data_IF_987209482348
#
_entry.id   IF_987209482348
#
_cell.length_a   1.000
_cell.length_b   1.000
_cell.length_c   1.000
_cell.angle_alpha   90.00
_cell.angle_beta   90.00
_cell.angle_gamma   90.00
#
_symmetry.space_group_name_H-M   'P 1'
#
loop_
_entity.id
_entity.type
_entity.pdbx_description
1 polymer ?
#
# COMPACT_ATOMS: atom_id res chain seq x y z
N UNK A 1 4.74 23.66 -14.06
CA UNK A 1 6.39 23.62 -13.96
C UNK A 1 6.64 22.21 -14.11
N UNK A 2 7.53 22.04 -15.21
CA UNK A 2 8.67 20.89 -15.40
C UNK A 2 9.58 20.53 -14.78
N UNK A 3 10.76 21.52 -14.01
CA UNK A 3 11.64 21.15 -13.23
C UNK A 3 11.08 21.50 -11.78
N UNK A 4 10.99 20.23 -11.35
CA UNK A 4 10.16 20.16 -9.64
C UNK A 4 11.10 20.61 -8.51
N UNK A 5 12.39 20.75 -8.88
CA UNK A 5 13.58 20.44 -8.04
C UNK A 5 14.32 22.02 -8.58
N UNK A 6 13.73 22.87 -9.05
CA UNK A 6 14.64 24.15 -8.79
C UNK A 6 14.16 24.90 -7.67
N UNK A 7 14.85 26.04 -7.03
CA UNK A 7 14.38 26.79 -6.48
C UNK A 7 13.04 27.63 -6.44
N UNK A 8 13.04 28.32 -7.32
CA UNK A 8 11.86 29.01 -7.93
C UNK A 8 11.25 28.76 -7.80
N UNK A 9 11.09 27.06 -8.44
CA UNK A 9 9.35 26.42 -8.59
C UNK A 9 9.35 26.11 -6.89
N UNK A 10 10.21 25.74 -6.15
CA UNK A 10 9.57 25.81 -4.84
C UNK A 10 9.14 26.50 -3.76
N UNK A 11 9.95 27.93 -4.40
CA UNK A 11 9.48 29.45 -3.66
C UNK A 11 8.14 29.40 -4.30
N UNK A 12 7.47 28.90 -5.38
CA UNK A 12 6.31 29.30 -5.79
C UNK A 12 5.42 28.89 -5.09
N UNK A 13 5.60 27.21 -5.37
CA UNK A 13 5.11 26.41 -4.33
C UNK A 13 4.63 26.50 -2.96
N UNK A 14 5.95 27.09 -2.12
CA UNK A 14 5.59 27.84 -0.70
C UNK A 14 4.20 29.15 -0.82
N UNK A 15 4.75 29.70 -1.72
CA UNK A 15 4.03 30.89 -1.95
C UNK A 15 2.19 30.69 -1.86
N UNK A 16 2.42 29.87 -2.68
CA UNK A 16 0.55 28.90 -3.08
C UNK A 16 0.15 28.29 -2.18
N UNK A 17 1.31 27.53 -1.17
CA UNK A 17 0.87 26.78 -0.21
C UNK A 17 0.13 27.90 1.13
N UNK A 18 1.07 29.16 1.21
CA UNK A 18 1.11 30.45 1.90
C UNK A 18 -0.02 31.02 1.78
N UNK A 19 -1.13 31.04 0.45
CA UNK A 19 -2.12 31.57 -0.12
C UNK A 19 -3.28 30.80 0.41
N UNK A 20 -3.09 29.65 -0.20
CA UNK A 20 -4.27 28.67 1.06
C UNK A 20 -4.50 28.95 1.85
N UNK A 21 -3.57 28.70 2.72
CA UNK A 21 -3.26 28.84 4.02
C UNK A 21 -4.22 30.31 5.05
N UNK A 22 -3.72 31.32 3.86
CA UNK A 22 -4.63 32.73 4.66
C UNK A 22 -6.11 32.51 3.71
N UNK A 23 -6.47 31.83 2.54
CA UNK A 23 -7.89 31.44 2.55
C UNK A 23 -8.74 30.66 3.02
N UNK A 24 -8.20 29.38 3.30
CA UNK A 24 -8.99 28.31 4.48
C UNK A 24 -8.50 27.92 5.92
N UNK A 25 -7.21 29.21 6.45
CA UNK A 25 -7.26 29.32 7.66
C UNK A 25 -8.61 28.93 8.30
N UNK A 26 -9.48 30.07 8.46
CA UNK A 26 -10.88 29.88 9.12
C UNK A 26 -11.25 28.82 9.29
N UNK A 27 -11.37 27.70 8.17
CA UNK A 27 -11.46 26.59 7.84
C UNK A 27 -11.11 25.21 8.83
N UNK A 28 -9.87 25.57 9.83
CA UNK A 28 -8.82 24.72 9.97
C UNK A 28 -9.78 23.72 11.23
N UNK A 29 -10.71 24.51 12.13
CA UNK A 29 -11.20 23.54 13.11
C UNK A 29 -12.73 23.05 12.48
N UNK A 30 -13.14 23.51 11.34
CA UNK A 30 -14.37 22.43 10.32
C UNK A 30 -13.20 20.97 10.13
N UNK A 31 -11.88 21.36 9.22
CA UNK A 31 -11.20 20.09 8.55
C UNK A 31 -11.41 19.33 9.89
N UNK A 32 -10.13 19.88 10.90
CA UNK A 32 -10.40 18.81 12.06
C UNK A 32 -11.47 17.80 12.71
N UNK A 33 -12.65 18.72 12.83
CA UNK A 33 -13.93 18.23 13.26
C UNK A 33 -14.23 16.84 12.21
N UNK A 34 -14.12 17.48 10.89
CA UNK A 34 -14.10 16.21 9.87
C UNK A 34 -13.63 15.75 9.72
N UNK A 35 -12.07 15.51 9.58
CA UNK A 35 -10.98 14.65 9.72
C UNK A 35 -11.41 13.41 10.93
N UNK A 36 -12.11 13.68 12.63
CA UNK A 36 -12.13 13.54 13.31
C UNK A 36 -13.48 12.34 12.94
N UNK A 37 -14.79 12.91 12.57
CA UNK A 37 -16.05 11.80 12.23
C UNK A 37 -15.73 11.10 10.86
N UNK A 38 -14.61 11.45 9.64
CA UNK A 38 -14.18 10.54 9.45
C UNK A 38 -13.80 8.91 9.56
N UNK A 39 -12.89 9.36 10.20
CA UNK A 39 -12.16 8.66 10.83
C UNK A 39 -12.34 7.16 12.02
N UNK A 40 -13.61 8.12 12.67
CA UNK A 40 -14.43 7.59 13.84
C UNK A 40 -15.14 6.40 12.89
N UNK A 41 -15.84 6.45 11.78
CA UNK A 41 -16.77 5.64 10.66
C UNK A 41 -15.80 4.84 10.37
N UNK A 42 -14.28 5.09 10.12
CA UNK A 42 -13.65 3.46 9.26
C UNK A 42 -13.32 2.76 9.83
N UNK A 43 -13.92 1.55 10.51
CA UNK A 43 -13.72 0.38 10.70
C UNK A 43 -12.02 -0.06 10.59
N UNK A 44 -10.65 0.56 11.56
CA UNK A 44 -9.94 0.27 11.01
C UNK A 44 -9.13 -1.53 10.95
N UNK A 45 -10.23 -2.45 12.05
CA UNK A 45 -9.52 -3.93 11.27
C UNK A 45 -11.58 -4.22 10.62
N UNK A 46 -11.02 -4.06 9.34
CA UNK A 46 -11.36 -4.48 8.49
C UNK A 46 -10.85 -5.49 8.21
N UNK A 47 -11.40 -7.16 7.02
CA UNK A 47 -11.13 -8.12 6.13
C UNK A 47 -11.90 -7.56 4.86
N UNK A 48 -11.63 -8.12 3.93
CA UNK A 48 -11.99 -8.13 2.72
C UNK A 48 -12.89 -9.33 2.65
N UNK A 49 -13.69 -9.62 2.23
CA UNK A 49 -14.54 -10.99 1.57
C UNK A 49 -13.33 -11.96 0.79
N UNK A 50 -13.16 -12.92 1.86
CA UNK A 50 -13.07 -13.78 1.00
C UNK A 50 -13.14 -14.65 0.18
N UNK A 51 -12.06 -14.84 -1.19
CA UNK A 51 -12.27 -15.45 -2.14
C UNK A 51 -11.81 -16.72 -2.60
N UNK A 52 -12.16 -17.94 -2.51
CA UNK A 52 -11.78 -18.78 -3.19
C UNK A 52 -11.15 -19.53 -4.79
N UNK A 53 -9.54 -19.64 -4.99
CA UNK A 53 -9.46 -19.81 -5.81
C UNK A 53 -8.55 -20.93 -5.52
N UNK A 54 -8.49 -22.03 -6.57
CA UNK A 54 -7.77 -22.87 -6.71
C UNK A 54 -6.97 -23.98 -5.52
N UNK A 55 -8.13 -23.78 -4.44
CA UNK A 55 -7.79 -24.46 -3.28
C UNK A 55 -7.46 -23.42 -1.88
N UNK A 56 -7.25 -22.32 -2.34
CA UNK A 56 -7.07 -21.70 -0.96
C UNK A 56 -7.94 -20.18 -1.55
N UNK A 57 -8.74 -19.77 0.13
CA UNK A 57 -9.01 -18.64 0.42
C UNK A 57 -8.09 -17.57 0.52
N UNK A 58 -8.45 -16.65 -0.26
CA UNK A 58 -7.40 -15.19 -0.49
C UNK A 58 -8.15 -14.39 0.03
N UNK A 59 -7.65 -13.28 0.75
CA UNK A 59 -8.31 -12.33 1.30
C UNK A 59 -6.95 -11.06 1.85
N UNK A 60 -7.63 -9.81 1.93
CA UNK A 60 -6.97 -8.74 2.60
C UNK A 60 -7.43 -8.56 4.12
N UNK A 61 -6.53 -7.99 4.70
CA UNK A 61 -6.98 -7.39 6.28
C UNK A 61 -6.11 -6.56 6.70
N UNK A 62 -6.82 -5.65 7.36
CA UNK A 62 -6.48 -4.05 7.91
C UNK A 62 -5.90 -4.67 8.99
N UNK A 63 -4.73 -3.64 9.79
CA UNK A 63 -4.85 -4.35 11.61
C UNK A 63 -4.94 -2.50 11.91
N UNK A 64 -5.24 -2.61 13.55
CA UNK A 64 -5.65 -1.29 13.90
C UNK A 64 -4.59 -0.14 14.01
N UNK A 65 -4.30 1.08 13.58
CA UNK A 65 -2.74 1.71 13.36
C UNK A 65 -1.74 1.17 12.59
N UNK A 66 -2.36 0.52 11.29
CA UNK A 66 -1.87 0.36 9.90
C UNK A 66 -2.54 0.79 9.15
N UNK A 67 -1.66 1.52 8.15
CA UNK A 67 -2.22 2.27 7.43
C UNK A 67 -2.39 1.24 5.89
N UNK A 68 -1.53 0.25 5.65
CA UNK A 68 -1.73 -0.79 4.62
C UNK A 68 -1.90 -2.14 4.83
N UNK A 69 -2.80 -3.06 3.88
CA UNK A 69 -3.01 -4.03 3.50
C UNK A 69 -2.13 -5.55 3.99
N UNK A 70 -2.48 -6.00 4.58
CA UNK A 70 -1.48 -7.43 4.78
C UNK A 70 -2.66 -8.20 4.17
N UNK A 71 -2.05 -8.83 3.08
CA UNK A 71 -2.63 -10.63 1.66
C UNK A 71 -2.66 -11.60 2.91
N UNK A 72 -3.54 -12.24 2.72
CA UNK A 72 -3.02 -13.65 3.49
C UNK A 72 -4.32 -14.85 2.57
N UNK A 73 -3.75 -16.17 2.62
CA UNK A 73 -4.40 -17.06 2.15
C UNK A 73 -4.77 -17.79 3.63
N UNK A 74 -5.83 -19.21 3.43
CA UNK A 74 -5.76 -19.93 3.71
C UNK A 74 -6.25 -21.43 3.00
N UNK A 75 -6.02 -22.24 3.67
CA UNK A 75 -5.90 -23.45 2.67
C UNK A 75 -7.15 -24.67 2.79
N UNK A 76 -7.93 -24.72 1.56
CA UNK A 76 -9.42 -25.74 1.74
C UNK A 76 -10.00 -25.26 2.48
N UNK A 77 -10.25 -24.78 3.39
CA UNK A 77 -11.18 -23.73 4.47
C UNK A 77 -10.87 -22.60 5.14
N UNK A 78 -11.94 -21.63 5.60
CA UNK A 78 -11.92 -20.63 6.61
C UNK A 78 -11.34 -20.62 7.42
N UNK A 79 -11.61 -21.93 7.91
CA UNK A 79 -10.89 -22.27 10.07
C UNK A 79 -9.68 -23.06 9.79
N UNK A 80 -8.79 -23.04 8.45
CA UNK A 80 -7.74 -23.11 8.28
C UNK A 80 -6.49 -22.20 8.80
N UNK A 81 -5.14 -22.36 8.95
CA UNK A 81 -3.92 -21.50 9.82
C UNK A 81 -4.05 -20.52 8.27
N UNK A 82 -4.09 -19.44 8.93
CA UNK A 82 -3.56 -17.97 7.63
C UNK A 82 -2.53 -18.30 7.86
N UNK A 83 -1.68 -18.50 6.27
CA UNK A 83 -0.39 -17.68 5.95
C UNK A 83 -0.41 -16.38 5.17
N UNK A 84 0.73 -15.49 5.63
CA UNK A 84 0.43 -14.18 5.00
C UNK A 84 1.78 -14.89 3.76
N UNK A 85 0.91 -13.76 2.51
CA UNK A 85 1.64 -14.02 1.89
C UNK A 85 2.53 -12.42 1.39
N UNK A 86 1.77 -11.20 2.04
CA UNK A 86 2.63 -9.83 1.77
C UNK A 86 2.13 -8.98 2.20
N UNK A 87 2.84 -9.00 3.66
CA UNK A 87 2.49 -7.21 4.40
C UNK A 87 3.11 -5.99 3.89
N UNK A 88 2.08 -5.39 3.03
CA UNK A 88 2.54 -4.19 2.85
C UNK A 88 2.75 -2.71 3.59
N UNK A 89 2.95 -3.02 5.35
CA UNK A 89 3.32 -2.42 6.29
C UNK A 89 4.90 -2.61 6.37
N UNK A 90 5.28 -3.67 6.76
CA UNK A 90 6.52 -4.08 6.50
C UNK A 90 7.72 -3.11 5.05
N UNK A 91 6.72 -3.41 4.33
CA UNK A 91 7.40 -2.74 2.75
C UNK A 91 7.65 -1.43 2.63
N UNK A 92 6.30 -0.50 3.43
CA UNK A 92 6.35 0.49 3.59
C UNK A 92 6.97 1.35 4.64
N UNK A 93 8.16 0.56 5.33
CA UNK A 93 8.66 1.51 6.16
C UNK A 93 10.00 1.63 5.75
N UNK A 94 10.13 3.43 5.96
CA UNK A 94 11.14 4.28 5.84
C UNK A 94 10.98 4.72 4.28
N UNK A 95 9.60 4.55 3.94
CA UNK A 95 9.21 5.34 2.86
C UNK A 95 7.91 6.15 2.89
N UNK A 96 8.42 7.72 2.35
CA UNK A 96 7.26 8.83 2.48
C UNK A 96 6.04 8.59 1.96
N UNK A 97 6.36 7.33 0.69
CA UNK A 97 5.18 6.94 0.33
C UNK A 97 4.81 5.51 -0.50
N UNK A 98 3.95 4.32 -0.27
CA UNK A 98 4.02 3.06 -0.63
C UNK A 98 2.55 2.70 -1.31
N UNK A 99 3.22 2.30 -2.47
CA UNK A 99 2.04 1.60 -3.28
C UNK A 99 1.93 0.18 -3.26
N UNK A 100 1.12 -0.69 -3.36
CA UNK A 100 1.65 -1.97 -3.56
C UNK A 100 0.13 -2.61 -4.47
N UNK A 101 0.50 -3.00 -5.98
CA UNK A 101 -0.65 -3.47 -6.57
C UNK A 101 -0.08 -4.48 -7.87
N UNK A 102 -1.34 -4.99 -8.28
CA UNK A 102 -1.57 -6.33 -9.44
C UNK A 102 -0.48 -7.60 -8.44
N UNK A 103 -1.02 -7.61 -7.41
CA UNK A 103 -0.56 -9.05 -6.85
C UNK A 103 -1.43 -9.92 -7.35
N UNK A 104 -0.57 -11.20 -7.62
CA UNK A 104 -1.23 -12.44 -8.17
C UNK A 104 -0.24 -13.08 -7.84
N UNK A 105 -0.54 -14.41 -7.78
CA UNK A 105 -0.01 -15.98 -7.28
C UNK A 105 0.34 -16.78 -8.49
N UNK A 106 1.66 -17.72 -8.52
CA UNK A 106 1.33 -18.67 -9.57
C UNK A 106 0.66 -19.62 -9.85
N UNK A 107 0.62 -20.36 -10.50
CA UNK A 107 0.06 -21.86 -11.05
C UNK A 107 0.35 -22.60 -10.06
N UNK A 108 1.24 -22.77 -9.41
CA UNK A 108 2.05 -23.57 -8.48
C UNK A 108 1.88 -22.72 -7.03
N UNK A 109 1.44 -21.90 -6.76
CA UNK A 109 0.81 -21.48 -5.26
C UNK A 109 2.33 -21.16 -4.76
N UNK A 110 3.44 -21.05 -5.21
CA UNK A 110 5.00 -20.69 -4.64
C UNK A 110 5.56 -20.13 -4.55
N UNK A 111 5.06 -18.82 -5.65
CA UNK A 111 5.68 -17.33 -6.14
C UNK A 111 4.05 -16.38 -5.87
N UNK A 112 4.49 -15.60 -5.19
CA UNK A 112 3.90 -14.33 -5.80
C UNK A 112 4.33 -13.09 -6.82
N UNK A 113 3.90 -12.50 -7.34
CA UNK A 113 4.07 -11.07 -8.31
C UNK A 113 3.66 -10.09 -7.84
N UNK A 114 4.13 -8.93 -7.51
CA UNK A 114 3.57 -7.97 -7.05
C UNK A 114 4.17 -6.31 -7.60
N UNK A 115 3.90 -5.56 -8.26
CA UNK A 115 4.57 -4.44 -8.56
C UNK A 115 4.38 -3.40 -7.17
N UNK A 116 5.41 -2.53 -6.43
CA UNK A 116 5.85 -1.69 -5.50
C UNK A 116 5.81 -0.16 -6.25
N UNK A 117 5.67 0.82 -6.29
CA UNK A 117 6.14 2.64 -5.80
C UNK A 117 6.22 3.00 -4.66
N UNK A 118 7.44 3.25 -4.74
CA UNK A 118 7.75 4.23 -3.30
C UNK A 118 8.13 5.87 -3.50
N UNK A 119 7.64 6.36 -4.82
CA UNK A 119 7.60 7.82 -4.65
C UNK A 119 6.41 8.73 -5.49
N UNK A 120 5.69 8.09 -5.43
CA UNK A 120 3.61 7.70 -6.09
C UNK A 120 3.67 8.25 -8.04
N UNK A 121 5.22 7.91 -8.58
CA UNK A 121 4.86 8.17 -9.90
C UNK A 121 4.41 7.51 -10.92
N UNK A 122 3.75 5.86 -10.06
CA UNK A 122 3.33 4.61 -10.87
C UNK A 122 4.08 4.38 -11.71
N UNK A 123 5.40 4.25 -11.59
CA UNK A 123 6.45 3.60 -11.89
C UNK A 123 6.63 2.60 -10.99
N UNK A 124 6.79 1.13 -11.34
CA UNK A 124 6.54 -0.01 -10.51
C UNK A 124 7.14 -0.93 -10.74
N UNK A 125 8.15 -0.91 -9.54
CA UNK A 125 9.38 -1.63 -10.07
C UNK A 125 8.43 -3.49 -9.24
N UNK A 126 8.44 -4.55 -10.09
CA UNK A 126 8.36 -5.46 -10.18
C UNK A 126 8.92 -6.73 -9.26
N UNK A 127 8.41 -6.88 -7.98
CA UNK A 127 8.99 -8.13 -7.23
C UNK A 127 8.28 -9.30 -6.75
N UNK A 128 8.55 -10.67 -6.44
CA UNK A 128 8.50 -11.35 -6.72
C UNK A 128 9.36 -12.34 -5.32
N UNK A 129 7.96 -13.02 -4.38
CA UNK A 129 8.37 -13.41 -3.39
C UNK A 129 8.11 -15.12 -3.67
N UNK A 130 9.07 -15.76 -3.01
CA UNK A 130 8.23 -17.45 -2.84
C UNK A 130 7.79 -17.78 -1.62
N UNK A 131 6.92 -18.49 -1.36
CA UNK A 131 5.95 -18.92 -0.64
C UNK A 131 6.62 -20.27 0.25
N UNK A 132 7.02 -21.04 0.12
CA UNK A 132 7.52 -21.99 0.18
C UNK A 132 8.52 -21.74 1.25
N UNK A 133 9.45 -20.64 0.49
CA UNK A 133 10.85 -20.73 1.12
C UNK A 133 10.72 -20.26 2.67
N UNK A 134 10.86 -20.32 3.93
CA UNK A 134 11.07 -19.86 4.85
C UNK A 134 12.31 -18.82 5.47
N UNK A 135 12.91 -18.40 3.98
CA UNK A 135 14.12 -17.11 3.87
C UNK A 135 12.67 -15.92 3.23
N UNK A 136 12.84 -15.41 4.27
CA UNK A 136 11.89 -13.76 4.35
C UNK A 136 12.67 -12.77 3.08
N UNK A 137 13.93 -13.33 2.53
CA UNK A 137 14.88 -12.39 1.81
C UNK A 137 15.17 -12.48 0.41
N UNK A 138 14.31 -13.02 -0.89
CA UNK A 138 14.65 -13.60 -1.70
C UNK A 138 13.56 -13.09 -2.65
N UNK A 139 13.52 -11.37 -2.60
CA UNK A 139 12.42 -10.82 -3.48
C UNK A 139 14.08 -10.65 -4.58
N UNK A 140 13.42 -11.37 -5.60
CA UNK A 140 13.78 -11.48 -6.93
C UNK A 140 13.42 -10.04 -7.55
N UNK A 141 14.85 -9.08 -7.48
CA UNK A 141 14.58 -8.03 -8.42
C UNK A 141 14.41 -8.26 -9.85
N UNK A 142 13.61 -8.43 -10.52
CA UNK A 142 14.01 -8.33 -11.83
C UNK A 142 13.47 -6.93 -12.34
N UNK A 143 14.84 -6.38 -12.89
CA UNK A 143 14.07 -4.77 -13.51
C UNK A 143 13.85 -4.95 -15.19
N UNK A 144 12.36 -5.34 -14.95
CA UNK A 144 12.07 -4.90 -16.14
C UNK A 144 11.63 -3.57 -15.99
N UNK A 145 11.84 -2.65 -16.73
CA UNK A 145 11.38 -1.17 -16.99
C UNK A 145 10.42 -1.49 -17.68
N UNK A 146 9.30 -1.61 -18.05
CA UNK A 146 8.08 -1.53 -18.60
C UNK A 146 7.76 0.09 -19.22
N UNK A 147 8.62 0.27 -20.00
CA UNK A 147 8.95 1.47 -20.95
C UNK A 147 9.05 2.65 -20.82
#
# INVERSE_FOLDING_TARGET
MRERETPEVIAYLDAENAYLDRGLGHTKGLQETLFEEIIARIKQDDAAVPYLRDGYYYYARYEEGKEYAIYCRKKGSLNAPEEIIVDANELAEGHDFFSLRGLEVSSERDIVAFGTDTVGRRFYTLRFKNLNSSDADRFRFCWARAF
#
